data_IF_309612849689
#
_entry.id   IF_309612849689
#
_cell.length_a   1.000
_cell.length_b   1.000
_cell.length_c   1.000
_cell.angle_alpha   90.00
_cell.angle_beta   90.00
_cell.angle_gamma   90.00
#
_symmetry.space_group_name_H-M   'P 1'
#
loop_
_entity.id
_entity.type
_entity.pdbx_description
1 polymer ?
#
# COMPACT_ATOMS: atom_id res chain seq x y z
N UNK A 1 -20.31 -11.89 -43.86
CA UNK A 1 -20.92 -12.73 -44.96
C UNK A 1 -21.96 -13.88 -44.40
N UNK A 2 -23.10 -14.07 -44.07
CA UNK A 2 -23.93 -15.50 -43.96
C UNK A 2 -23.98 -16.49 -44.83
N UNK A 3 -23.44 -17.66 -44.81
CA UNK A 3 -24.11 -18.63 -46.19
C UNK A 3 -25.48 -19.36 -45.17
N UNK A 4 -26.08 -19.73 -46.66
CA UNK A 4 -27.70 -20.33 -45.53
C UNK A 4 -27.56 -21.68 -45.22
N UNK A 5 -26.86 -21.76 -44.65
CA UNK A 5 -26.92 -23.14 -43.90
C UNK A 5 -26.88 -23.50 -42.11
N UNK A 6 -26.43 -22.42 -42.11
CA UNK A 6 -26.69 -22.40 -40.43
C UNK A 6 -25.59 -22.33 -39.38
N UNK A 7 -24.52 -23.07 -39.75
CA UNK A 7 -23.24 -22.64 -39.18
C UNK A 7 -22.54 -21.40 -38.84
N UNK A 8 -22.40 -21.16 -37.74
CA UNK A 8 -21.82 -19.96 -37.10
C UNK A 8 -20.53 -20.38 -37.13
N UNK A 9 -19.64 -20.27 -37.87
CA UNK A 9 -18.47 -19.95 -37.75
C UNK A 9 -18.12 -18.86 -36.96
N UNK A 10 -18.04 -19.60 -35.57
CA UNK A 10 -16.87 -18.94 -34.24
C UNK A 10 -15.91 -18.76 -35.22
N UNK A 11 -15.09 -17.95 -35.89
CA UNK A 11 -13.52 -17.61 -35.22
C UNK A 11 -12.98 -17.91 -34.47
N UNK A 12 -12.22 -19.11 -34.06
CA UNK A 12 -11.60 -19.59 -32.56
C UNK A 12 -10.35 -18.49 -32.66
N UNK A 13 -10.18 -17.38 -31.56
CA UNK A 13 -9.16 -16.51 -31.48
C UNK A 13 -8.30 -17.50 -31.31
N UNK A 14 -7.66 -17.37 -32.29
CA UNK A 14 -6.09 -18.35 -31.97
C UNK A 14 -5.16 -18.08 -30.88
N UNK A 15 -5.84 -18.80 -30.08
CA UNK A 15 -4.16 -19.11 -28.56
C UNK A 15 -3.55 -17.69 -27.96
N UNK A 16 -3.87 -16.64 -28.41
CA UNK A 16 -3.03 -15.66 -27.40
C UNK A 16 -3.58 -15.36 -26.37
N UNK A 17 -2.69 -15.44 -25.24
CA UNK A 17 -3.22 -15.35 -24.12
C UNK A 17 -3.41 -13.51 -23.93
N UNK A 18 -4.00 -13.20 -23.26
CA UNK A 18 -4.62 -11.89 -23.07
C UNK A 18 -3.52 -10.65 -22.83
N UNK A 19 -2.53 -11.75 -21.90
CA UNK A 19 -1.08 -11.19 -21.52
C UNK A 19 -0.20 -10.97 -22.52
N UNK A 20 -0.45 -11.50 -23.81
CA UNK A 20 0.46 -11.54 -24.98
C UNK A 20 -0.65 -10.34 -25.66
N UNK A 21 -1.22 -9.53 -25.30
CA UNK A 21 -1.52 -8.51 -26.26
C UNK A 21 -1.28 -7.16 -26.03
N UNK A 22 -0.38 -6.77 -26.22
CA UNK A 22 0.46 -5.39 -25.96
C UNK A 22 -0.57 -4.34 -25.84
N UNK A 23 -1.33 -4.31 -26.86
CA UNK A 23 -2.03 -2.80 -27.07
C UNK A 23 -3.36 -3.01 -26.44
N UNK A 24 -3.91 -4.07 -25.88
CA UNK A 24 -4.89 -3.51 -25.39
C UNK A 24 -4.96 -2.53 -23.53
N UNK A 25 -6.21 -2.04 -23.63
CA UNK A 25 -6.23 -1.11 -22.79
C UNK A 25 -6.32 -2.28 -21.51
N UNK A 26 -5.00 -1.95 -20.29
CA UNK A 26 -5.69 -2.43 -19.04
C UNK A 26 -6.84 -3.00 -18.74
N UNK A 27 -7.23 -3.89 -18.32
CA UNK A 27 -8.22 -3.61 -17.62
C UNK A 27 -8.44 -2.77 -15.99
N UNK A 28 -9.56 -1.75 -16.43
CA UNK A 28 -9.92 -0.88 -15.06
C UNK A 28 -10.13 -1.84 -14.00
N UNK A 29 -9.40 -1.34 -13.09
CA UNK A 29 -9.91 -2.00 -11.46
C UNK A 29 -11.56 -1.34 -11.11
N UNK A 30 -11.72 -2.34 -10.56
CA UNK A 30 -13.59 -2.24 -10.52
C UNK A 30 -14.25 -2.44 -9.02
N UNK A 31 -13.05 -3.13 -8.54
CA UNK A 31 -13.39 -3.77 -6.93
C UNK A 31 -12.97 -2.64 -6.46
N UNK A 32 -12.31 -1.89 -6.27
CA UNK A 32 -11.84 -0.69 -5.31
C UNK A 32 -12.70 0.77 -5.38
N UNK A 33 -13.57 1.05 -4.74
CA UNK A 33 -14.46 1.94 -5.11
C UNK A 33 -13.84 2.93 -4.15
N UNK A 34 -13.18 3.46 -3.22
CA UNK A 34 -13.08 4.29 -2.39
C UNK A 34 -11.29 3.95 -1.27
N UNK A 35 -10.54 4.93 -1.28
CA UNK A 35 -9.54 4.65 -0.21
C UNK A 35 -9.79 5.92 1.06
N UNK A 36 -9.31 5.52 1.94
CA UNK A 36 -9.37 6.38 3.13
C UNK A 36 -8.15 5.91 3.92
N UNK A 37 -7.83 6.64 5.23
CA UNK A 37 -7.22 6.46 6.29
C UNK A 37 -7.29 6.13 7.43
N UNK A 38 -7.11 4.97 8.25
CA UNK A 38 -7.53 4.24 9.17
C UNK A 38 -6.40 4.66 10.15
N UNK A 39 -6.38 5.31 11.40
CA UNK A 39 -5.39 5.78 12.60
C UNK A 39 -5.71 4.20 13.30
N UNK A 40 -4.71 3.73 13.78
CA UNK A 40 -4.22 2.67 14.92
C UNK A 40 -3.14 2.99 16.04
N UNK A 41 -3.69 2.91 17.05
CA UNK A 41 -2.91 3.34 18.23
C UNK A 41 -2.17 2.10 18.85
N UNK A 42 -1.08 2.18 19.62
CA UNK A 42 -0.22 1.22 20.16
C UNK A 42 -1.39 -0.01 20.96
N UNK A 43 -1.19 -1.27 21.04
CA UNK A 43 -2.04 -1.91 22.44
C UNK A 43 -1.12 -1.97 23.57
N UNK A 44 0.02 -1.44 23.94
CA UNK A 44 0.73 -1.31 25.06
C UNK A 44 1.67 -0.04 25.23
N UNK A 45 1.57 0.60 26.06
CA UNK A 45 2.49 1.70 26.59
C UNK A 45 3.65 1.35 26.05
N UNK A 46 4.56 2.05 25.65
CA UNK A 46 6.19 2.19 25.22
C UNK A 46 7.23 1.95 26.29
N UNK A 47 7.97 0.74 26.49
CA UNK A 47 8.48 0.41 27.50
C UNK A 47 10.01 0.47 26.88
N UNK A 48 11.27 0.36 27.76
CA UNK A 48 12.44 -0.10 27.45
C UNK A 48 13.03 -1.41 27.13
N UNK A 49 12.69 -2.10 25.80
CA UNK A 49 13.03 -3.04 24.80
C UNK A 49 12.03 -4.04 24.84
N UNK A 50 10.96 -3.43 24.50
CA UNK A 50 9.76 -4.36 23.79
C UNK A 50 9.69 -3.76 22.38
N UNK A 51 8.79 -4.40 21.35
CA UNK A 51 8.35 -3.86 20.26
C UNK A 51 7.31 -2.93 20.61
N UNK A 52 7.01 -2.02 19.28
CA UNK A 52 5.43 -1.56 19.32
C UNK A 52 4.62 -2.17 18.61
N UNK A 53 3.98 -2.98 19.37
CA UNK A 53 2.41 -3.69 18.32
C UNK A 53 1.33 -2.89 18.04
N UNK A 54 1.23 -3.39 17.30
CA UNK A 54 -0.26 -2.61 16.46
C UNK A 54 -1.28 -3.72 16.14
N UNK A 55 -2.59 -3.92 16.42
CA UNK A 55 -3.51 -4.57 15.95
C UNK A 55 -4.24 -4.07 15.05
N UNK A 56 -4.21 -4.34 13.86
CA UNK A 56 -4.97 -4.15 12.21
C UNK A 56 -6.09 -5.14 12.10
N UNK A 57 -7.03 -4.85 12.64
CA UNK A 57 -8.65 -5.95 12.05
C UNK A 57 -9.20 -5.31 10.70
N UNK A 58 -9.00 -6.49 10.04
CA UNK A 58 -9.79 -6.08 8.67
C UNK A 58 -11.08 -6.11 8.80
N UNK A 59 -12.15 -5.40 8.39
CA UNK A 59 -13.44 -5.53 8.11
C UNK A 59 -13.25 -6.45 7.06
N UNK A 60 -14.30 -7.18 6.74
CA UNK A 60 -13.89 -8.11 5.62
C UNK A 60 -13.99 -7.90 3.89
N UNK A 61 -14.56 -7.03 3.80
CA UNK A 61 -14.56 -5.87 2.64
C UNK A 61 -13.09 -4.76 2.37
N UNK A 62 -12.40 -4.31 3.16
CA UNK A 62 -11.28 -3.82 3.64
C UNK A 62 -9.75 -4.50 2.90
N UNK A 63 -9.29 -3.65 1.66
CA UNK A 63 -7.36 -3.90 1.57
C UNK A 63 -7.22 -2.97 2.27
N UNK A 64 -5.99 -3.48 2.96
CA UNK A 64 -4.57 -2.65 3.58
C UNK A 64 -3.94 -2.13 2.48
N UNK A 65 -3.93 -0.86 2.23
CA UNK A 65 -2.62 -0.40 1.53
C UNK A 65 -1.11 -0.09 1.77
N UNK A 66 0.00 -1.71 1.86
CA UNK A 66 0.79 -1.24 2.26
C UNK A 66 2.16 -0.56 2.36
N UNK A 67 2.08 -0.08 0.38
CA UNK A 67 2.76 1.49 0.15
C UNK A 67 2.17 2.07 0.30
N UNK A 68 1.00 2.57 1.28
CA UNK A 68 0.53 4.02 1.23
C UNK A 68 0.44 3.87 3.42
N UNK A 69 1.49 2.86 4.02
CA UNK A 69 1.01 2.82 5.42
C UNK A 69 2.32 3.71 5.54
N UNK A 70 1.45 4.56 6.71
CA UNK A 70 3.24 5.39 7.67
C UNK A 70 2.97 5.41 8.86
N UNK A 71 4.53 5.22 10.12
CA UNK A 71 4.01 5.35 11.27
C UNK A 71 4.39 6.99 11.90
N UNK A 72 3.39 7.10 12.72
CA UNK A 72 3.35 8.85 13.21
C UNK A 72 4.21 8.37 14.23
N UNK A 73 5.40 9.17 14.51
CA UNK A 73 6.19 9.25 15.56
C UNK A 73 6.20 10.42 16.74
N UNK A 74 5.93 10.63 17.40
CA UNK A 74 6.44 11.64 18.43
C UNK A 74 7.20 11.77 19.48
N UNK A 75 8.61 11.98 19.31
CA UNK A 75 9.44 11.86 19.97
C UNK A 75 10.49 13.11 20.37
N UNK A 76 10.97 13.06 21.62
CA UNK A 76 11.96 14.07 21.45
C UNK A 76 13.98 13.98 20.94
N UNK A 77 14.41 14.22 20.57
CA UNK A 77 15.62 13.84 20.22
C UNK A 77 16.67 15.07 21.24
N UNK A 78 17.68 14.66 22.25
CA UNK A 78 18.40 14.93 23.06
C UNK A 78 19.99 14.44 22.65
N UNK A 79 20.41 14.97 22.99
CA UNK A 79 22.38 14.66 22.99
C UNK A 79 22.21 13.56 23.39
N UNK A 80 24.01 13.20 23.25
CA UNK A 80 24.54 11.56 24.22
C UNK A 80 24.15 11.57 25.15
N UNK A 81 24.32 13.13 25.85
CA UNK A 81 24.72 13.24 27.67
C UNK A 81 23.22 13.37 27.92
N UNK A 82 21.81 13.56 27.10
CA UNK A 82 20.40 13.19 27.65
C UNK A 82 19.67 15.22 27.58
N UNK A 83 21.08 16.00 27.35
CA UNK A 83 20.72 17.24 27.19
C UNK A 83 19.82 17.74 26.26
N UNK A 84 18.90 18.80 26.07
CA UNK A 84 18.29 19.30 24.75
C UNK A 84 19.13 19.78 24.02
N UNK A 85 18.57 19.96 22.60
CA UNK A 85 19.23 20.30 21.39
C UNK A 85 18.78 21.53 21.61
N UNK A 86 19.83 22.74 21.42
CA UNK A 86 19.67 24.12 21.65
C UNK A 86 20.60 24.85 20.79
N UNK A 87 19.76 26.19 19.83
CA UNK A 87 20.12 26.75 18.97
C UNK A 87 21.90 27.28 19.07
N UNK A 88 22.75 27.19 19.59
CA UNK A 88 23.89 27.31 19.96
C UNK A 88 24.81 25.90 19.40
N UNK A 89 24.23 24.63 19.53
CA UNK A 89 24.44 23.57 18.88
C UNK A 89 24.98 23.52 17.36
N UNK A 90 26.20 22.92 16.91
CA UNK A 90 26.71 23.34 15.82
C UNK A 90 25.99 22.03 15.35
N UNK A 91 25.22 21.77 13.76
CA UNK A 91 24.92 20.83 13.09
C UNK A 91 26.01 20.11 12.07
N UNK A 92 25.87 19.01 12.07
CA UNK A 92 26.86 18.30 10.28
C UNK A 92 25.56 17.91 10.31
N UNK A 93 26.07 17.69 8.48
CA UNK A 93 24.86 16.77 8.04
C UNK A 93 25.73 15.10 7.91
N UNK A 94 24.77 13.95 8.65
CA UNK A 94 24.96 12.56 8.48
C UNK A 94 25.97 12.68 7.51
N UNK A 95 26.41 11.60 7.32
CA UNK A 95 27.05 10.78 5.81
C UNK A 95 26.18 9.45 5.51
#
# INVERSE_FOLDING_TARGET
MRNKNGISFEGFSRGAKSELNLFALPPTQTVIERDHWVQFHPIANVSDGGPIEFVISRSGEEYLDLSQTQLYIRANILKSDGKLITEENKVSQAR
#
